data_IF_752879807338
#
_entry.id   IF_752879807338
#
_cell.length_a   1.000
_cell.length_b   1.000
_cell.length_c   1.000
_cell.angle_alpha   90.00
_cell.angle_beta   90.00
_cell.angle_gamma   90.00
#
_symmetry.space_group_name_H-M   'P 1'
#
loop_
_entity.id
_entity.type
_entity.pdbx_description
1 polymer ?
#
# COMPACT_ATOMS: atom_id res chain seq x y z
N UNK A 1 1.90 6.55 -8.68
CA UNK A 1 2.96 5.78 -8.67
C UNK A 1 2.72 4.25 -8.14
N UNK A 2 3.77 3.25 -8.93
CA UNK A 2 3.34 1.90 -8.80
C UNK A 2 4.43 0.84 -8.55
N UNK A 3 4.75 0.45 -7.25
CA UNK A 3 5.75 -0.26 -7.20
C UNK A 3 6.07 -1.04 -7.07
N UNK A 4 6.59 -2.24 -8.08
CA UNK A 4 6.65 -3.51 -8.36
C UNK A 4 7.43 -4.13 -6.96
N UNK A 5 6.75 -5.38 -6.51
CA UNK A 5 7.25 -6.25 -5.45
C UNK A 5 7.90 -7.02 -6.15
N UNK A 6 9.96 -7.14 -5.98
CA UNK A 6 10.72 -8.18 -6.47
C UNK A 6 10.72 -8.98 -4.85
N UNK A 7 10.56 -10.49 -5.61
CA UNK A 7 11.06 -11.54 -4.49
C UNK A 7 11.85 -11.25 -3.66
N UNK A 8 12.12 -10.40 -2.96
CA UNK A 8 13.26 -10.52 -1.70
C UNK A 8 12.77 -9.61 -0.83
N UNK A 9 11.31 -10.49 -0.09
CA UNK A 9 11.09 -10.48 1.29
C UNK A 9 12.07 -10.48 2.40
N UNK A 10 13.51 -10.37 2.07
CA UNK A 10 14.17 -11.18 2.85
C UNK A 10 15.36 -9.90 4.01
N UNK A 11 15.55 -9.25 3.13
CA UNK A 11 16.00 -7.52 3.78
C UNK A 11 14.84 -6.72 4.95
N UNK A 12 13.90 -6.88 4.95
CA UNK A 12 12.99 -5.97 5.68
C UNK A 12 12.98 -7.04 7.03
N UNK A 13 13.55 -7.74 7.37
CA UNK A 13 13.43 -8.97 8.69
C UNK A 13 14.18 -7.80 9.91
N UNK A 14 14.31 -6.75 9.99
CA UNK A 14 14.38 -6.11 10.69
C UNK A 14 13.05 -5.35 11.51
N UNK A 15 12.18 -5.10 10.69
CA UNK A 15 10.98 -4.49 11.13
C UNK A 15 9.76 -5.76 11.09
N UNK A 16 9.08 -6.00 11.50
CA UNK A 16 8.29 -6.98 11.24
C UNK A 16 7.04 -6.40 10.78
N UNK A 17 6.97 -4.92 10.84
CA UNK A 17 5.88 -3.90 10.10
C UNK A 17 6.89 -2.76 9.40
N UNK A 18 5.87 -2.12 8.38
CA UNK A 18 6.81 -0.84 7.42
C UNK A 18 5.95 -0.26 7.19
N UNK A 19 5.77 0.64 7.78
CA UNK A 19 5.29 2.09 7.53
C UNK A 19 5.50 3.08 6.42
N UNK A 20 4.60 3.08 5.30
CA UNK A 20 4.77 4.00 4.13
C UNK A 20 3.77 5.09 4.26
N UNK A 21 4.15 6.59 3.86
CA UNK A 21 3.76 7.94 3.71
C UNK A 21 4.53 8.84 3.61
N UNK A 22 4.26 10.13 3.96
CA UNK A 22 4.80 11.63 2.82
C UNK A 22 5.15 11.84 4.18
N UNK A 23 5.23 11.47 5.83
CA UNK A 23 6.12 12.34 6.53
C UNK A 23 7.03 11.13 7.11
N UNK A 24 8.47 11.81 6.85
CA UNK A 24 9.16 10.89 7.59
C UNK A 24 9.49 10.81 8.94
N UNK A 25 8.94 11.70 9.74
CA UNK A 25 9.17 11.32 11.39
C UNK A 25 8.50 9.88 11.88
N UNK A 26 7.38 9.72 10.46
CA UNK A 26 6.46 8.57 11.34
C UNK A 26 6.30 7.56 10.50
N UNK A 27 7.48 7.11 9.06
CA UNK A 27 7.29 6.11 8.43
C UNK A 27 8.14 5.72 7.95
N UNK A 28 8.74 4.11 7.39
CA UNK A 28 10.23 4.02 7.45
C UNK A 28 10.22 3.80 6.14
N UNK A 29 9.20 3.97 4.97
CA UNK A 29 9.63 4.47 3.57
C UNK A 29 8.41 6.09 3.46
N UNK A 30 9.21 7.16 2.70
CA UNK A 30 8.68 8.16 2.93
C UNK A 30 8.37 8.20 0.92
N UNK A 31 7.46 8.68 0.59
CA UNK A 31 6.82 8.70 -0.59
C UNK A 31 6.13 10.00 -0.50
N UNK A 32 7.22 10.92 -1.92
CA UNK A 32 6.58 11.93 -2.15
C UNK A 32 6.09 12.04 -3.79
N UNK A 33 4.66 12.98 -3.88
CA UNK A 33 4.41 13.04 -5.04
C UNK A 33 4.54 14.73 -5.91
N UNK A 34 5.69 14.71 -6.44
CA UNK A 34 5.92 16.22 -6.90
C UNK A 34 4.98 16.87 -7.83
N UNK A 35 3.99 15.98 -8.31
CA UNK A 35 2.66 16.25 -8.67
C UNK A 35 1.47 17.19 -7.82
N UNK A 36 1.27 16.31 -7.14
CA UNK A 36 0.02 15.98 -5.89
C UNK A 36 0.44 16.10 -4.51
N UNK A 37 1.09 16.88 -3.97
CA UNK A 37 1.79 16.93 -2.40
C UNK A 37 0.90 16.38 -1.54
N UNK A 38 -0.71 16.55 -1.55
CA UNK A 38 -1.52 16.02 -1.06
C UNK A 38 -2.13 14.58 -1.14
N UNK A 39 -1.23 13.84 -2.29
CA UNK A 39 -1.96 12.57 -2.98
C UNK A 39 -1.35 11.45 -2.28
N UNK A 40 -0.34 11.21 -0.95
CA UNK A 40 0.16 10.83 -0.35
C UNK A 40 -0.84 10.67 1.60
N UNK A 41 -0.95 10.22 2.34
CA UNK A 41 -1.20 10.79 3.64
C UNK A 41 0.18 10.52 4.11
N UNK A 42 0.01 11.36 5.32
CA UNK A 42 0.78 11.19 6.05
C UNK A 42 1.40 10.05 6.80
N UNK A 43 0.81 9.07 7.26
CA UNK A 43 0.46 7.73 7.47
C UNK A 43 -0.02 7.31 6.48
N UNK A 44 0.26 6.38 5.00
CA UNK A 44 -0.63 6.29 4.28
C UNK A 44 -1.37 4.36 4.65
N UNK A 45 -0.24 3.72 4.46
CA UNK A 45 -0.38 2.30 4.71
C UNK A 45 0.92 1.71 5.62
N UNK A 46 0.19 0.73 6.08
CA UNK A 46 1.40 -0.32 6.57
C UNK A 46 1.33 -1.74 5.87
N UNK A 47 2.49 -2.36 5.94
CA UNK A 47 2.89 -3.85 5.09
C UNK A 47 2.86 -4.30 6.43
N UNK A 48 2.69 -5.59 6.89
CA UNK A 48 2.96 -6.02 8.01
C UNK A 48 3.20 -7.48 7.59
N UNK A 49 4.16 -8.42 8.25
CA UNK A 49 3.71 -9.59 8.44
C UNK A 49 3.41 -10.61 9.61
N UNK A 50 2.40 -11.51 9.27
CA UNK A 50 1.81 -12.60 10.27
C UNK A 50 1.78 -13.77 9.97
N UNK A 51 1.67 -14.62 10.97
CA UNK A 51 1.75 -16.11 11.19
C UNK A 51 0.29 -16.57 10.64
N UNK A 52 0.74 -17.34 9.44
CA UNK A 52 -0.59 -18.48 9.73
C UNK A 52 -0.03 -19.72 9.74
N UNK A 53 -1.39 -20.53 9.56
CA UNK A 53 -1.10 -22.07 10.66
C UNK A 53 0.92 -22.45 10.27
N UNK A 54 0.64 -22.80 8.86
CA UNK A 54 1.83 -23.20 8.20
C UNK A 54 2.77 -22.30 7.20
N UNK A 55 2.79 -20.81 7.45
CA UNK A 55 3.58 -19.74 6.49
C UNK A 55 3.44 -18.66 7.28
N UNK A 56 4.67 -17.88 7.11
CA UNK A 56 4.77 -15.97 7.44
C UNK A 56 3.98 -15.69 5.73
N UNK A 57 2.85 -15.09 6.54
CA UNK A 57 2.39 -14.34 4.89
C UNK A 57 2.46 -12.62 5.30
N UNK A 58 2.37 -12.00 4.67
CA UNK A 58 2.50 -10.56 4.13
C UNK A 58 1.08 -9.77 3.92
N UNK A 59 0.88 -9.00 4.57
CA UNK A 59 -0.45 -7.94 4.82
C UNK A 59 -0.22 -6.55 4.36
N UNK A 60 -1.26 -6.12 3.92
CA UNK A 60 -1.25 -4.74 3.78
C UNK A 60 -2.34 -4.10 4.21
N UNK A 61 -2.30 -2.93 5.06
CA UNK A 61 -3.80 -2.28 6.08
C UNK A 61 -3.48 -0.49 4.95
N UNK A 62 -4.91 -0.23 4.46
CA UNK A 62 -5.26 1.12 4.32
C UNK A 62 -5.36 2.48 5.19
N UNK A 63 -5.02 3.39 5.59
CA UNK A 63 -4.93 4.30 6.56
C UNK A 63 -4.95 6.17 5.76
N UNK A 64 -5.05 5.69 4.56
CA UNK A 64 -4.70 7.11 3.63
C UNK A 64 -6.10 7.69 3.00
N UNK A 65 -5.91 9.02 2.80
CA UNK A 65 -7.46 9.71 2.44
C UNK A 65 -7.72 9.02 0.69
N UNK A 66 -6.57 9.22 0.14
CA UNK A 66 -7.01 8.83 -1.52
C UNK A 66 -6.72 7.34 -1.78
N UNK A 67 -6.75 6.20 -0.92
CA UNK A 67 -6.76 4.75 -0.66
C UNK A 67 -5.39 4.18 -1.13
N UNK A 68 -5.04 2.90 -0.57
CA UNK A 68 -4.20 1.95 -1.11
C UNK A 68 -5.04 0.76 -1.82
N UNK A 69 -4.38 0.87 -3.02
CA UNK A 69 -4.60 -0.32 -3.68
C UNK A 69 -4.07 -1.59 -4.13
N UNK A 70 -4.43 -2.91 -4.29
CA UNK A 70 -3.73 -4.07 -4.45
C UNK A 70 -4.95 -4.64 -5.87
N UNK A 71 -4.01 -4.65 -7.04
CA UNK A 71 -4.60 -5.51 -7.99
C UNK A 71 -6.12 -4.51 -8.60
N UNK A 72 -5.60 -3.10 -8.25
CA UNK A 72 -7.16 -2.07 -8.63
C UNK A 72 -8.36 -2.00 -7.83
N UNK A 73 -8.21 -2.70 -6.42
CA UNK A 73 -9.12 -3.01 -5.62
C UNK A 73 -8.90 -1.86 -4.41
N UNK A 74 -9.49 -1.27 -3.78
CA UNK A 74 -9.06 -0.24 -2.55
C UNK A 74 -9.12 -1.83 -1.70
N UNK A 75 -7.90 -1.69 -1.11
CA UNK A 75 -7.81 -2.28 0.09
C UNK A 75 -8.92 -2.03 1.40
N UNK A 76 -9.70 -3.11 1.33
CA UNK A 76 -10.78 -3.24 2.35
C UNK A 76 -10.54 -3.80 3.96
N UNK A 77 -10.13 -3.10 5.04
CA UNK A 77 -9.60 -3.60 6.08
C UNK A 77 -7.52 -4.40 5.70
N UNK A 78 -7.69 -5.26 5.98
CA UNK A 78 -6.16 -6.03 6.04
C UNK A 78 -6.00 -6.91 4.64
N UNK A 79 -5.33 -6.45 3.34
CA UNK A 79 -5.03 -7.83 2.28
C UNK A 79 -4.04 -8.57 2.56
N UNK A 80 -4.34 -9.73 2.15
CA UNK A 80 -2.98 -10.20 2.05
C UNK A 80 -2.38 -10.06 0.42
N UNK A 81 -0.69 -9.74 0.76
CA UNK A 81 -0.24 -9.53 -0.32
C UNK A 81 0.11 -11.07 -1.08
N UNK A 82 0.35 -11.50 -2.21
CA UNK A 82 0.81 -12.36 -3.21
C UNK A 82 1.93 -12.20 -3.68
N UNK A 83 2.87 -12.66 -4.30
CA UNK A 83 4.23 -12.61 -5.34
C UNK A 83 3.40 -12.31 -6.67
N UNK A 84 3.58 -11.20 -7.33
CA UNK A 84 3.12 -10.42 -7.94
C UNK A 84 2.37 -9.34 -8.19
N UNK A 85 1.77 -9.04 -7.14
CA UNK A 85 0.60 -7.80 -6.98
C UNK A 85 0.89 -6.38 -7.75
N UNK A 86 0.41 -5.75 -7.62
CA UNK A 86 1.07 -4.47 -7.95
C UNK A 86 -0.31 -3.92 -7.00
N UNK A 87 1.01 -3.06 -6.17
CA UNK A 87 -0.10 -1.76 -5.09
C UNK A 87 0.29 -0.51 -5.82
N UNK A 88 -0.56 0.05 -5.30
CA UNK A 88 -1.04 1.75 -6.05
C UNK A 88 -1.14 2.19 -4.67
N UNK A 89 -0.63 3.54 -4.52
CA UNK A 89 -0.89 4.46 -3.06
C UNK A 89 -0.53 5.61 -4.16
N UNK A 90 -2.20 5.94 -3.35
CA UNK A 90 -3.11 7.06 -3.88
C UNK A 90 -3.47 7.29 -5.14
N UNK A 91 -4.69 7.56 -5.35
CA UNK A 91 -5.65 7.85 -6.45
C UNK A 91 -6.02 9.67 -6.39
N UNK A 92 -5.84 10.13 -8.06
CA UNK A 92 -6.88 11.63 -7.44
C UNK A 92 -8.13 11.62 -7.68
N UNK A 93 -9.01 10.60 -7.68
CA UNK A 93 -10.28 10.62 -7.15
C UNK A 93 -10.08 9.50 -6.44
N UNK A 94 -9.38 9.11 -5.18
CA UNK A 94 -9.17 7.91 -4.17
C UNK A 94 -10.38 8.23 -3.15
N UNK A 95 -10.29 9.18 -2.77
CA UNK A 95 -11.49 9.71 -2.09
C UNK A 95 -13.04 9.23 -1.84
N UNK A 96 -13.42 9.17 -3.14
CA UNK A 96 -14.74 8.45 -3.54
C UNK A 96 -14.91 7.09 -4.19
N UNK A 97 -13.73 6.56 -3.83
CA UNK A 97 -13.85 5.00 -4.23
C UNK A 97 -13.84 4.20 -2.62
N UNK A 98 -15.01 3.43 -2.63
CA UNK A 98 -15.47 2.70 -1.78
C UNK A 98 -14.66 2.25 -0.98
N UNK A 99 -13.87 1.08 0.04
CA UNK A 99 -12.95 -0.38 0.75
C UNK A 99 -13.63 -1.21 -0.28
N UNK A 100 -12.97 -1.48 -0.65
CA UNK A 100 -13.19 -3.01 -1.51
C UNK A 100 -14.03 -2.46 -2.99
N UNK A 101 -13.86 -1.59 -3.69
CA UNK A 101 -13.97 -1.51 -5.24
C UNK A 101 -12.96 -1.44 -5.91
N UNK A 102 -13.58 -1.97 -6.94
CA UNK A 102 -12.76 -1.78 -7.63
C UNK A 102 -12.39 -0.44 -8.70
N UNK A 103 -11.53 0.45 -8.85
CA UNK A 103 -11.40 1.61 -10.24
C UNK A 103 -10.70 0.85 -11.17
N UNK A 104 -11.22 0.44 -12.31
CA UNK A 104 -11.29 0.55 -13.71
C UNK A 104 -9.89 1.70 -14.41
N UNK A 105 -10.12 2.70 -14.12
CA UNK A 105 -9.41 4.36 -14.43
C UNK A 105 -7.87 3.73 -13.79
N UNK A 106 -7.42 3.26 -13.11
CA UNK A 106 -6.39 2.24 -12.58
C UNK A 106 -5.46 1.90 -13.75
N UNK A 107 -5.20 1.13 -14.71
CA UNK A 107 -5.40 0.53 -15.60
C UNK A 107 -5.08 1.27 -16.95
N UNK A 108 -5.32 3.17 -16.78
CA UNK A 108 -4.96 3.54 -18.04
C UNK A 108 -3.09 4.19 -17.67
N UNK A 109 -2.66 3.94 -17.03
CA UNK A 109 -1.42 4.32 -16.25
C UNK A 109 0.08 3.85 -16.85
#
# INVERSE_FOLDING_TARGET
MSVKVRSRCYQMIRYQTTKIGRNPDLVDVVLISQVHSNMISREHTTIFVKAKRDRYACFIKDHSLNGTYVNDFRVSGEAELQQGDVIKFGHVNGAAIKPGAMDRRLLQN
#
